data_IF_644038790112
#
_entry.id   IF_644038790112
#
_cell.length_a   1.000
_cell.length_b   1.000
_cell.length_c   1.000
_cell.angle_alpha   90.00
_cell.angle_beta   90.00
_cell.angle_gamma   90.00
#
_symmetry.space_group_name_H-M   'P 1'
#
loop_
_entity.id
_entity.type
_entity.pdbx_description
1 polymer ?
#
# COMPACT_ATOMS: atom_id res chain seq x y z
N UNK A 1 2.50 -22.70 -3.58
CA UNK A 1 3.01 -22.05 -4.63
C UNK A 1 3.60 -20.66 -4.08
N UNK A 2 4.63 -20.65 -4.33
CA UNK A 2 6.11 -19.67 -3.87
C UNK A 2 5.45 -18.20 -5.08
N UNK A 3 5.31 -17.13 -5.03
CA UNK A 3 5.25 -16.32 -5.83
C UNK A 3 6.87 -15.38 -5.76
N UNK A 4 7.61 -15.40 -6.87
CA UNK A 4 8.49 -14.64 -6.95
C UNK A 4 8.25 -12.99 -7.11
N UNK A 5 9.04 -12.22 -7.07
CA UNK A 5 9.39 -10.43 -7.30
C UNK A 5 9.67 -10.04 -8.47
N UNK A 6 9.30 -9.49 -8.99
CA UNK A 6 9.93 -8.60 -10.34
C UNK A 6 10.81 -7.66 -9.69
N UNK A 7 11.60 -6.75 -9.41
CA UNK A 7 12.28 -5.86 -9.06
C UNK A 7 13.18 -5.18 -9.62
N UNK A 8 12.70 -3.56 -9.93
CA UNK A 8 13.78 -2.66 -10.98
C UNK A 8 13.85 -1.71 -9.92
N UNK A 9 15.52 -1.71 -10.12
CA UNK A 9 16.21 -0.82 -8.88
C UNK A 9 15.71 -1.58 -7.33
N UNK A 10 15.21 -0.96 -6.39
CA UNK A 10 14.91 -1.52 -4.95
C UNK A 10 13.18 -1.48 -5.28
N UNK A 11 12.70 -1.63 -6.24
CA UNK A 11 10.73 -1.30 -6.35
C UNK A 11 10.68 -2.60 -6.77
N UNK A 12 9.49 -3.05 -5.94
CA UNK A 12 8.86 -4.12 -6.48
C UNK A 12 7.76 -3.69 -7.44
N UNK A 13 7.88 -3.99 -8.33
CA UNK A 13 6.81 -3.68 -9.75
C UNK A 13 5.77 -4.20 -10.08
N UNK A 14 5.99 -5.54 -9.80
CA UNK A 14 5.08 -7.12 -10.31
C UNK A 14 5.46 -7.99 -9.47
N UNK A 15 4.67 -9.21 -9.39
CA UNK A 15 4.81 -10.67 -8.86
C UNK A 15 4.88 -11.10 -10.37
N UNK A 16 5.38 -12.58 -9.70
CA UNK A 16 5.46 -14.01 -10.79
C UNK A 16 4.92 -15.01 -10.35
N UNK A 17 4.01 -15.34 -11.16
CA UNK A 17 3.09 -16.82 -10.63
C UNK A 17 3.97 -18.08 -10.79
N UNK A 18 4.45 -18.85 -10.09
CA UNK A 18 5.55 -19.90 -10.27
C UNK A 18 4.33 -21.23 -10.94
N UNK A 19 3.92 -20.95 -12.35
CA UNK A 19 3.61 -22.21 -12.91
C UNK A 19 4.71 -22.54 -13.41
N UNK A 20 4.48 -23.75 -13.98
CA UNK A 20 5.28 -24.78 -14.38
C UNK A 20 6.38 -24.76 -15.60
N UNK A 21 6.15 -23.03 -16.04
CA UNK A 21 7.25 -22.29 -16.78
C UNK A 21 7.72 -21.36 -16.42
N UNK A 22 7.43 -20.76 -15.40
CA UNK A 22 8.42 -19.59 -14.63
C UNK A 22 7.60 -18.39 -15.58
N UNK A 23 8.19 -16.88 -15.39
CA UNK A 23 7.64 -15.65 -15.98
C UNK A 23 8.18 -15.75 -16.56
N UNK A 24 7.97 -15.57 -17.86
CA UNK A 24 8.80 -14.25 -19.21
C UNK A 24 8.33 -13.24 -19.32
N UNK A 25 9.63 -12.22 -18.87
CA UNK A 25 9.58 -10.85 -19.10
C UNK A 25 9.37 -10.28 -20.70
N UNK A 26 10.22 -10.88 -21.27
CA UNK A 26 9.92 -10.49 -23.10
C UNK A 26 8.38 -10.61 -23.26
N UNK A 27 7.55 -11.20 -23.15
CA UNK A 27 6.27 -11.40 -23.49
C UNK A 27 5.27 -11.03 -22.22
N UNK A 28 5.44 -11.16 -21.43
CA UNK A 28 4.54 -10.67 -20.22
C UNK A 28 3.96 -11.69 -19.47
N UNK A 29 4.52 -13.17 -20.18
CA UNK A 29 3.90 -14.32 -19.35
C UNK A 29 3.93 -14.89 -18.39
N UNK A 30 2.83 -14.71 -17.51
CA UNK A 30 2.96 -15.27 -15.72
C UNK A 30 3.65 -13.89 -15.18
N UNK A 31 3.27 -12.54 -15.21
CA UNK A 31 3.68 -11.62 -14.86
C UNK A 31 2.26 -10.85 -14.14
N UNK A 32 1.98 -10.68 -12.79
CA UNK A 32 0.66 -10.83 -12.17
C UNK A 32 1.27 -8.96 -11.34
N UNK A 33 0.05 -8.62 -11.58
CA UNK A 33 -0.11 -7.39 -10.55
C UNK A 33 0.39 -7.62 -8.90
N UNK A 34 0.98 -6.39 -8.18
CA UNK A 34 1.20 -6.71 -6.91
C UNK A 34 -0.38 -6.91 -6.33
N UNK A 35 -0.99 -8.08 -5.63
CA UNK A 35 -1.86 -8.21 -4.44
C UNK A 35 -2.21 -6.44 -4.11
N UNK A 36 -3.01 -6.41 -3.82
CA UNK A 36 -3.44 -5.31 -3.33
C UNK A 36 -3.23 -5.46 -1.59
N UNK A 37 -3.55 -6.43 -1.04
CA UNK A 37 -3.35 -6.91 0.58
C UNK A 37 -1.78 -6.45 0.67
N UNK A 38 -0.60 -6.73 -0.28
CA UNK A 38 0.31 -6.12 0.17
C UNK A 38 0.54 -4.32 -0.33
N UNK A 39 -0.46 -3.99 -0.62
CA UNK A 39 0.03 -2.26 -1.02
C UNK A 39 -1.65 -1.30 0.02
N UNK A 40 -1.50 -2.22 1.15
CA UNK A 40 -2.84 -1.97 1.74
C UNK A 40 -2.41 -1.87 3.09
N UNK A 41 -2.56 -1.16 3.82
CA UNK A 41 -2.22 -1.03 5.57
C UNK A 41 -3.60 -0.73 5.77
N UNK A 42 -4.05 -1.42 6.94
CA UNK A 42 -5.51 -1.19 7.60
C UNK A 42 -5.50 -1.33 9.21
N UNK A 43 -6.34 -0.57 9.60
CA UNK A 43 -6.58 -0.17 11.31
C UNK A 43 -7.52 0.35 11.89
N UNK A 44 -7.82 0.33 13.34
CA UNK A 44 -8.74 0.92 13.94
C UNK A 44 -8.26 1.88 14.75
N UNK A 45 -8.62 3.54 14.73
CA UNK A 45 -8.26 4.20 15.50
C UNK A 45 -9.57 4.43 16.58
N UNK A 46 -9.15 3.85 17.78
CA UNK A 46 -10.28 4.15 19.08
C UNK A 46 -10.22 5.72 19.31
N UNK A 47 -10.78 6.51 19.99
CA UNK A 47 -10.66 7.47 21.13
C UNK A 47 -11.65 7.70 22.23
N UNK A 48 -11.41 7.85 23.65
CA UNK A 48 -11.95 8.29 24.33
C UNK A 48 -12.61 9.53 24.92
N UNK A 49 -11.90 10.25 23.53
CA UNK A 49 -12.40 12.12 23.84
C UNK A 49 -13.64 12.19 22.72
N UNK A 50 -14.74 12.97 23.52
CA UNK A 50 -16.12 12.39 23.21
C UNK A 50 -16.67 13.63 22.05
N UNK A 51 -15.79 14.32 21.76
CA UNK A 51 -15.53 15.51 20.93
C UNK A 51 -14.93 14.87 19.60
N UNK A 52 -14.04 14.41 19.52
CA UNK A 52 -13.79 13.40 18.31
C UNK A 52 -14.25 12.09 18.18
N UNK A 53 -14.97 11.95 18.73
CA UNK A 53 -15.93 10.54 18.24
C UNK A 53 -17.10 11.27 17.78
N UNK A 54 -17.53 12.62 17.54
CA UNK A 54 -18.47 12.89 17.25
C UNK A 54 -17.97 13.81 15.93
N UNK A 55 -16.96 13.39 15.50
CA UNK A 55 -16.55 14.59 14.18
C UNK A 55 -16.96 13.52 13.06
N UNK A 56 -16.70 14.51 12.07
CA UNK A 56 -17.63 13.85 10.91
C UNK A 56 -16.55 13.78 9.68
N UNK A 57 -16.92 12.10 8.98
CA UNK A 57 -15.71 11.76 8.10
C UNK A 57 -14.79 12.69 7.66
N UNK A 58 -14.78 14.06 7.30
CA UNK A 58 -14.14 14.86 6.74
C UNK A 58 -12.98 15.00 7.54
N UNK A 59 -13.55 15.32 9.08
CA UNK A 59 -12.35 15.74 9.71
C UNK A 59 -11.65 14.54 10.07
N UNK A 60 -12.27 12.97 10.40
CA UNK A 60 -11.16 12.29 10.47
C UNK A 60 -10.13 12.16 9.19
N UNK A 61 -10.53 12.39 8.14
CA UNK A 61 -9.80 11.82 6.87
C UNK A 61 -8.66 13.39 6.58
N UNK A 62 -8.86 14.46 7.58
CA UNK A 62 -7.97 15.39 8.08
C UNK A 62 -6.53 15.01 8.93
N UNK A 63 -7.29 14.17 9.38
CA UNK A 63 -6.36 13.30 10.43
C UNK A 63 -5.36 12.71 9.52
N UNK A 64 -5.93 11.36 9.11
CA UNK A 64 -5.06 10.28 8.20
C UNK A 64 -5.06 10.77 6.80
N UNK A 65 -5.28 11.79 6.69
CA UNK A 65 -3.90 12.57 5.68
C UNK A 65 -2.61 13.10 6.13
N UNK A 66 -2.55 13.24 7.27
CA UNK A 66 -1.47 14.34 8.24
C UNK A 66 -0.38 12.69 8.27
N UNK A 67 -1.49 11.65 8.24
CA UNK A 67 -0.12 10.49 8.83
C UNK A 67 0.74 9.98 7.02
N UNK A 68 -0.48 10.02 5.93
CA UNK A 68 0.03 10.02 4.48
C UNK A 68 1.40 11.29 4.11
N UNK A 69 1.34 12.92 4.52
CA UNK A 69 2.01 13.57 4.32
C UNK A 69 3.36 13.02 5.23
N UNK A 70 3.33 12.83 7.03
CA UNK A 70 4.32 11.91 7.64
C UNK A 70 5.02 10.73 6.62
N UNK A 71 4.07 10.26 5.94
CA UNK A 71 5.02 8.99 5.44
C UNK A 71 5.95 9.50 3.92
N UNK A 72 5.04 10.33 3.67
CA UNK A 72 5.58 11.31 2.43
C UNK A 72 7.44 11.66 2.59
N UNK A 73 7.12 12.71 4.10
CA UNK A 73 8.56 13.70 4.27
C UNK A 73 9.66 12.85 5.39
N UNK A 74 9.21 11.78 5.49
CA UNK A 74 9.84 10.98 6.53
C UNK A 74 10.90 9.74 5.79
N UNK A 75 11.38 8.59 6.80
CA UNK A 75 12.49 7.67 6.13
C UNK A 75 11.69 6.96 5.00
N UNK A 76 9.99 6.77 5.09
CA UNK A 76 9.22 5.77 4.48
C UNK A 76 9.30 6.72 3.09
N UNK A 77 9.39 7.90 2.92
CA UNK A 77 9.06 8.65 1.54
C UNK A 77 9.56 8.26 0.74
N UNK A 78 11.31 7.22 0.88
CA UNK A 78 11.77 6.41 -0.41
C UNK A 78 11.30 5.50 -1.07
N UNK A 79 10.11 4.65 0.09
CA UNK A 79 9.73 3.30 -0.37
C UNK A 79 8.53 3.17 -0.99
N UNK A 80 7.88 4.14 -1.34
CA UNK A 80 6.18 4.27 -1.73
C UNK A 80 6.26 5.36 -2.74
N UNK A 81 5.99 5.57 -3.91
CA UNK A 81 5.73 5.81 -4.55
C UNK A 81 4.60 7.04 -4.79
N UNK A 82 3.79 6.64 -3.78
CA UNK A 82 2.23 7.65 -3.21
C UNK A 82 1.99 6.70 -2.54
N UNK A 83 1.02 7.18 -1.72
CA UNK A 83 -0.11 7.08 -0.99
C UNK A 83 -1.41 7.67 -0.64
N UNK A 84 -2.46 6.85 -0.57
CA UNK A 84 -3.78 7.21 -0.21
C UNK A 84 -4.40 7.27 1.42
N UNK A 85 -4.90 7.59 1.87
CA UNK A 85 -5.91 7.00 2.96
C UNK A 85 -6.83 7.21 2.99
N UNK A 86 -7.88 6.25 3.47
CA UNK A 86 -9.11 6.46 3.69
C UNK A 86 -9.84 6.35 4.93
N UNK A 87 -10.92 6.91 5.33
CA UNK A 87 -12.10 6.40 6.31
C UNK A 87 -12.86 5.52 5.77
N UNK A 88 -13.57 4.57 6.58
CA UNK A 88 -14.46 4.01 5.91
C UNK A 88 -15.15 3.48 6.94
#
# INVERSE_FOLDING_TARGET
>A
MEAKCIIFGDTITATCSNMAQGCILSTGMNVMPIPSTAMSISGTLSTTNVIMANWSRNMWQTVVNRVVRAMASGALGLHFISAVATVS
#
